data_IF_584874507966
#
_entry.id   IF_584874507966
#
_cell.length_a   1.000
_cell.length_b   1.000
_cell.length_c   1.000
_cell.angle_alpha   90.00
_cell.angle_beta   90.00
_cell.angle_gamma   90.00
#
_symmetry.space_group_name_H-M   'P 1'
#
loop_
_entity.id
_entity.type
_entity.pdbx_description
1 polymer ?
#
# COMPACT_ATOMS: atom_id res chain seq x y z
N UNK A 1 0.00 -8.23 -11.52
CA UNK A 1 1.06 -7.73 -12.41
C UNK A 1 2.37 -8.53 -12.71
N UNK A 2 2.13 -9.03 -14.29
CA UNK A 2 3.47 -10.32 -14.55
C UNK A 2 4.44 -9.43 -15.06
N UNK A 3 3.92 -8.83 -16.19
CA UNK A 3 4.53 -8.67 -16.88
C UNK A 3 6.42 -7.12 -17.07
N UNK A 4 6.05 -6.67 -15.95
CA UNK A 4 7.45 -5.78 -15.41
C UNK A 4 6.94 -6.48 -13.88
N UNK A 5 8.41 -6.59 -13.12
CA UNK A 5 8.20 -5.98 -11.58
C UNK A 5 8.85 -5.31 -10.92
N UNK A 6 9.84 -4.17 -11.74
CA UNK A 6 10.70 -3.11 -11.62
C UNK A 6 10.08 -1.81 -12.58
N UNK A 7 9.18 -1.86 -13.11
CA UNK A 7 8.39 -0.75 -13.82
C UNK A 7 6.75 -0.61 -14.11
N UNK A 8 6.26 0.29 -13.80
CA UNK A 8 4.89 0.32 -14.04
C UNK A 8 4.50 1.30 -15.06
N UNK A 9 5.25 1.32 -16.17
CA UNK A 9 4.87 1.73 -18.01
C UNK A 9 4.28 0.50 -18.35
N UNK A 10 3.13 1.47 -18.83
CA UNK A 10 2.47 0.55 -20.05
C UNK A 10 1.62 -0.60 -19.22
N UNK A 11 1.71 -0.14 -17.37
CA UNK A 11 1.16 -1.22 -17.04
C UNK A 11 0.04 -0.97 -15.97
N UNK A 12 -1.27 -1.26 -15.88
CA UNK A 12 -2.26 -0.90 -14.70
C UNK A 12 -2.65 -2.17 -14.51
N UNK A 13 -3.27 -2.19 -13.02
CA UNK A 13 -3.82 -3.10 -12.34
C UNK A 13 -5.40 -3.00 -12.46
N UNK A 14 -5.84 -2.21 -12.97
CA UNK A 14 -7.64 -2.00 -13.29
C UNK A 14 -8.07 -2.22 -14.66
N UNK A 15 -9.29 -2.70 -14.51
CA UNK A 15 -9.44 -3.28 -15.76
C UNK A 15 -10.54 -1.88 -16.64
N UNK A 16 -11.05 -1.25 -16.08
CA UNK A 16 -11.01 0.33 -16.47
C UNK A 16 -10.93 1.27 -15.31
N UNK A 17 -10.22 2.20 -15.81
CA UNK A 17 -9.24 3.26 -15.38
C UNK A 17 -9.74 4.33 -15.76
N UNK A 18 -10.75 5.77 -15.18
CA UNK A 18 -10.71 6.86 -15.98
C UNK A 18 -10.06 7.64 -16.12
N UNK A 19 -10.29 8.51 -17.23
CA UNK A 19 -8.76 9.10 -18.19
C UNK A 19 -9.06 10.48 -16.81
N UNK A 20 -6.96 10.63 -16.33
CA UNK A 20 -6.82 11.29 -15.46
C UNK A 20 -5.81 12.18 -16.17
N UNK A 21 -5.90 13.46 -16.01
CA UNK A 21 -5.04 14.22 -17.13
C UNK A 21 -3.89 14.42 -16.06
N UNK A 22 -3.82 14.59 -14.28
CA UNK A 22 -3.24 14.65 -13.33
C UNK A 22 -3.15 13.37 -12.36
N UNK A 23 -2.10 13.28 -11.77
CA UNK A 23 -1.87 12.67 -10.56
C UNK A 23 -2.19 13.41 -9.37
N UNK A 24 -3.09 13.10 -8.37
CA UNK A 24 -3.12 13.93 -7.22
C UNK A 24 -2.02 13.33 -6.41
N UNK A 25 -1.02 14.46 -5.50
CA UNK A 25 -0.13 14.14 -4.82
C UNK A 25 -1.05 14.02 -2.78
N UNK A 26 -0.74 13.53 -2.01
CA UNK A 26 -1.33 13.61 -0.66
C UNK A 26 -0.25 13.84 -0.17
N UNK A 27 -0.68 14.43 1.20
CA UNK A 27 0.16 14.90 2.16
C UNK A 27 0.39 13.73 2.98
N UNK A 28 -0.45 12.66 3.59
CA UNK A 28 -0.30 11.53 4.58
C UNK A 28 -1.69 10.91 3.55
N UNK A 29 -1.17 9.13 4.47
CA UNK A 29 -2.33 7.83 3.47
C UNK A 29 -2.23 7.33 5.32
N UNK A 30 -4.23 7.21 5.38
CA UNK A 30 -4.40 6.18 6.18
C UNK A 30 -4.81 4.73 4.96
N UNK A 31 -4.01 3.55 5.50
CA UNK A 31 -4.64 2.17 5.03
C UNK A 31 -5.40 1.06 5.72
N UNK A 32 -6.80 0.96 5.39
CA UNK A 32 -7.27 -0.17 5.98
C UNK A 32 -6.79 -1.30 5.23
N UNK A 33 -6.89 -2.12 5.62
CA UNK A 33 -6.44 -3.82 4.96
C UNK A 33 -7.24 -4.32 6.17
N UNK A 34 -8.17 -5.63 5.32
CA UNK A 34 -9.02 -6.56 6.13
C UNK A 34 -7.56 -7.92 6.71
N UNK A 35 -7.87 -8.31 7.62
CA UNK A 35 -7.11 -9.22 8.10
C UNK A 35 -6.72 -10.52 7.13
N UNK A 36 -7.55 -10.86 6.29
CA UNK A 36 -7.05 -11.96 5.29
C UNK A 36 -6.11 -11.46 3.59
N UNK A 37 -6.17 -9.58 4.01
CA UNK A 37 -5.09 -9.05 3.51
C UNK A 37 -4.24 -8.82 4.07
N UNK A 38 -4.03 -8.67 5.27
CA UNK A 38 -3.07 -7.79 6.06
C UNK A 38 -1.87 -9.07 6.05
N UNK A 39 -1.71 -9.96 5.73
CA UNK A 39 -0.83 -11.04 5.98
C UNK A 39 0.34 -11.30 4.87
N UNK A 40 -0.49 -10.63 3.74
CA UNK A 40 0.42 -10.21 2.32
C UNK A 40 1.19 -8.75 2.02
N UNK A 41 1.25 -8.04 3.77
CA UNK A 41 2.03 -6.94 3.88
C UNK A 41 3.52 -7.29 4.04
N UNK A 42 3.65 -8.47 4.77
CA UNK A 42 5.45 -8.81 5.18
C UNK A 42 5.85 -9.59 3.89
N UNK A 43 5.34 -10.43 2.85
CA UNK A 43 5.95 -10.51 1.67
C UNK A 43 5.85 -9.04 0.47
N UNK A 44 5.03 -8.35 0.17
CA UNK A 44 5.00 -7.26 -0.31
C UNK A 44 6.36 -6.39 0.02
N UNK A 45 6.70 -6.23 1.57
CA UNK A 45 7.29 -5.35 2.13
C UNK A 45 8.80 -6.33 1.96
N UNK A 46 8.96 -7.14 2.60
CA UNK A 46 10.20 -8.45 2.55
C UNK A 46 10.21 -8.71 0.97
N UNK A 47 9.44 -9.23 0.23
CA UNK A 47 10.13 -9.82 -1.25
C UNK A 47 9.61 -8.94 -2.15
N UNK A 48 9.10 -8.06 -2.41
CA UNK A 48 9.00 -7.32 -3.17
C UNK A 48 9.79 -5.54 -2.80
N UNK A 49 9.04 -4.71 -2.43
CA UNK A 49 9.60 -3.74 -2.24
C UNK A 49 11.18 -3.72 -1.46
N UNK A 50 11.42 -4.60 -0.60
CA UNK A 50 13.15 -4.59 -0.10
C UNK A 50 13.77 -4.81 -1.60
N UNK A 51 13.58 -5.54 -2.43
CA UNK A 51 14.04 -5.87 -3.43
C UNK A 51 13.74 -5.21 -4.97
N UNK A 52 13.52 -3.79 -4.71
CA UNK A 52 13.36 -2.77 -6.24
C UNK A 52 12.04 -3.58 -6.73
N UNK A 53 11.43 -4.02 -6.31
CA UNK A 53 9.92 -4.50 -6.88
C UNK A 53 8.71 -3.32 -6.68
N UNK A 54 7.82 -3.92 -7.30
CA UNK A 54 6.34 -3.59 -6.63
C UNK A 54 5.09 -4.59 -6.21
N UNK A 55 4.38 -4.21 -5.38
CA UNK A 55 2.84 -5.13 -4.81
C UNK A 55 1.79 -4.28 -5.02
N UNK A 56 0.92 -5.23 -5.47
CA UNK A 56 -0.46 -4.17 -5.57
C UNK A 56 -1.73 -5.53 -5.06
N UNK A 57 -2.31 -4.46 -3.99
CA UNK A 57 -3.66 -4.93 -3.82
C UNK A 57 -4.55 -4.29 -4.24
N UNK A 58 -5.37 -5.18 -4.91
CA UNK A 58 -6.83 -4.85 -5.81
C UNK A 58 -8.10 -5.09 -5.04
N UNK A 59 -8.31 -4.28 -4.41
CA UNK A 59 -10.54 -4.41 -4.72
C UNK A 59 -11.05 -4.02 -5.66
N UNK A 60 -12.16 -3.91 -5.76
CA UNK A 60 -13.27 -4.67 -6.98
C UNK A 60 -13.18 -3.01 -7.88
N UNK A 61 -13.47 -1.86 -7.30
CA UNK A 61 -12.94 -0.80 -8.48
C UNK A 61 -11.85 -0.34 -8.26
N UNK A 62 -10.78 -0.40 -7.27
CA UNK A 62 -9.20 0.35 -6.35
C UNK A 62 -8.60 -0.62 -6.89
N UNK A 63 -7.23 0.29 -6.54
CA UNK A 63 -6.17 -0.54 -6.56
C UNK A 63 -5.08 0.35 -6.14
N UNK A 64 -4.31 -0.42 -5.02
CA UNK A 64 -3.58 0.20 -4.01
C UNK A 64 -2.39 -0.44 -4.57
N UNK A 65 -1.14 0.64 -4.79
CA UNK A 65 0.29 0.14 -5.39
C UNK A 65 1.40 -0.03 -4.34
N UNK A 66 2.10 -0.83 -3.46
CA UNK A 66 2.95 -0.47 -2.88
C UNK A 66 4.53 -0.53 -3.88
N UNK A 67 5.30 0.86 -3.78
CA UNK A 67 6.36 0.90 -4.56
C UNK A 67 7.49 1.22 -4.32
N UNK A 68 8.76 0.53 -4.30
CA UNK A 68 10.17 0.62 -3.83
C UNK A 68 10.48 1.80 -4.91
N UNK A 69 11.99 2.52 -4.44
CA UNK A 69 12.95 3.49 -5.13
C UNK A 69 12.69 3.68 -6.01
N UNK A 70 13.21 2.52 -6.31
CA UNK A 70 13.75 2.26 -7.68
C UNK A 70 12.69 1.57 -8.75
N UNK A 71 11.32 1.80 -8.78
CA UNK A 71 10.56 0.87 -9.73
C UNK A 71 10.38 2.27 -10.48
N UNK A 72 10.46 2.23 -12.02
CA UNK A 72 10.52 3.53 -12.99
C UNK A 72 8.27 3.53 -13.11
N UNK A 73 8.10 4.83 -13.79
CA UNK A 73 7.08 4.88 -14.24
C UNK A 73 5.94 5.06 -13.39
N UNK A 74 6.75 4.97 -12.12
CA UNK A 74 5.71 5.49 -10.87
C UNK A 74 5.29 6.81 -10.90
N UNK A 75 3.83 7.25 -10.53
CA UNK A 75 3.86 8.52 -10.09
C UNK A 75 4.05 9.08 -8.77
N UNK A 76 4.58 8.30 -7.70
CA UNK A 76 5.30 8.79 -6.27
C UNK A 76 6.63 8.83 -6.50
N UNK A 77 7.26 9.70 -6.38
CA UNK A 77 8.23 10.10 -5.70
C UNK A 77 8.64 10.44 -4.26
N UNK A 78 10.21 10.70 -3.87
CA UNK A 78 10.47 10.79 -2.29
C UNK A 78 9.95 11.65 -1.57
N UNK A 79 9.91 12.83 -2.60
CA UNK A 79 9.06 14.48 -2.12
C UNK A 79 7.75 14.42 -2.37
N UNK A 80 7.49 13.84 -3.02
CA UNK A 80 5.38 13.39 -2.91
C UNK A 80 5.51 11.60 -3.17
N UNK A 81 5.38 11.32 -1.86
CA UNK A 81 4.97 9.60 -1.94
C UNK A 81 3.88 8.41 -1.92
N UNK A 82 2.72 9.77 -1.89
CA UNK A 82 1.85 9.03 -1.97
C UNK A 82 0.68 10.12 -2.72
N UNK A 83 0.25 9.22 -4.05
CA UNK A 83 -0.34 9.66 -5.31
C UNK A 83 -1.62 8.71 -5.63
N UNK A 84 -3.03 9.71 -6.26
CA UNK A 84 -3.91 9.15 -6.82
C UNK A 84 -3.81 9.36 -8.07
N UNK A 85 -4.47 8.54 -9.23
CA UNK A 85 -4.64 8.93 -10.81
C UNK A 85 -5.62 8.11 -11.10
N UNK A 86 -6.93 8.48 -11.17
CA UNK A 86 -7.91 7.77 -11.39
C UNK A 86 -8.20 7.14 -10.36
N UNK A 87 -8.44 4.82 -10.07
CA UNK A 87 -8.56 4.80 -9.36
C UNK A 87 -7.68 4.00 -8.68
N UNK A 88 -6.20 4.84 -9.20
CA UNK A 88 -5.20 3.88 -8.36
C UNK A 88 -4.27 4.64 -7.66
N UNK A 89 -4.41 4.04 -6.99
CA UNK A 89 -3.20 4.69 -5.29
C UNK A 89 -1.48 4.19 -5.66
N UNK A 90 -0.65 4.86 -5.22
CA UNK A 90 0.60 4.40 -5.57
C UNK A 90 0.87 4.99 -4.08
N UNK A 91 1.90 4.32 -3.24
CA UNK A 91 2.19 4.87 -2.21
C UNK A 91 3.94 4.05 -2.52
N UNK A 92 4.90 5.28 -2.23
CA UNK A 92 5.96 4.96 -2.38
C UNK A 92 6.94 4.59 -0.67
N UNK A 93 7.29 3.41 -0.56
CA UNK A 93 7.31 3.30 0.30
C UNK A 93 9.30 3.43 0.85
N UNK A 94 9.71 3.99 1.32
CA UNK A 94 11.32 4.30 1.37
C UNK A 94 11.94 3.32 1.74
N UNK A 95 13.25 3.44 1.50
CA UNK A 95 14.30 2.21 1.92
C UNK A 95 14.73 1.95 3.46
N UNK A 96 14.61 3.35 3.94
CA UNK A 96 15.34 3.68 5.16
C UNK A 96 13.85 2.85 6.35
N UNK A 97 12.82 2.79 5.61
CA UNK A 97 11.32 2.52 6.24
C UNK A 97 10.86 1.07 6.16
N UNK A 98 11.34 0.30 5.19
CA UNK A 98 11.83 -0.94 5.06
C UNK A 98 12.15 -1.94 6.32
N UNK A 99 13.19 -1.89 6.91
CA UNK A 99 13.57 -2.67 8.21
C UNK A 99 12.46 -2.24 9.39
N UNK A 100 12.33 -1.10 9.50
CA UNK A 100 11.10 -0.94 10.30
C UNK A 100 9.35 -1.52 10.28
N UNK A 101 9.22 -1.33 9.30
CA UNK A 101 7.90 -1.93 8.73
C UNK A 101 8.08 -3.60 9.35
N UNK A 102 8.76 -4.36 8.56
CA UNK A 102 9.38 -5.06 9.05
C UNK A 102 9.29 -5.76 10.67
N UNK A 103 9.81 -5.46 11.28
CA UNK A 103 10.00 -5.29 13.05
C UNK A 103 8.73 -5.09 13.46
N UNK A 104 8.07 -3.95 13.01
CA UNK A 104 6.34 -3.54 13.50
C UNK A 104 5.45 -5.05 12.89
N UNK A 105 5.65 -5.13 11.79
CA UNK A 105 5.01 -6.40 11.50
C UNK A 105 5.47 -8.16 12.25
N UNK A 106 6.74 -8.37 12.37
CA UNK A 106 6.70 -9.35 13.41
C UNK A 106 6.67 -9.22 14.98
N UNK A 107 6.63 -7.90 15.40
CA UNK A 107 6.00 -7.54 16.71
C UNK A 107 4.15 -7.83 16.46
N UNK A 108 3.59 -7.68 15.88
CA UNK A 108 2.08 -7.94 15.03
C UNK A 108 1.81 -8.89 15.02
N UNK A 109 3.14 -9.98 14.80
CA UNK A 109 2.60 -11.53 14.63
C UNK A 109 2.54 -11.87 13.00
N UNK A 110 1.84 -10.96 12.06
CA UNK A 110 1.42 -11.07 10.72
C UNK A 110 1.89 -12.25 10.27
N UNK A 111 2.81 -13.04 10.21
CA UNK A 111 2.99 -14.12 9.47
C UNK A 111 1.75 -15.14 10.19
N UNK A 112 1.44 -15.54 11.33
CA UNK A 112 0.99 -16.20 11.83
C UNK A 112 -0.14 -16.27 11.48
N UNK A 113 -1.03 -17.46 11.53
CA UNK A 113 -2.76 -17.25 10.87
C UNK A 113 -3.59 -16.95 12.10
N UNK A 114 -2.96 -15.89 13.17
CA UNK A 114 -3.66 -15.61 14.19
C UNK A 114 -4.75 -14.51 13.81
N UNK A 115 -6.07 -15.07 13.94
CA UNK A 115 -7.19 -13.86 13.98
C UNK A 115 -7.11 -12.67 15.27
N UNK A 116 -7.08 -11.80 14.36
CA UNK A 116 -7.27 -10.20 15.09
C UNK A 116 -8.36 -10.16 15.83
N UNK A 117 -8.69 -9.78 17.07
CA UNK A 117 -10.17 -10.35 18.02
C UNK A 117 -10.00 -8.53 17.63
N UNK A 118 -9.37 -7.83 18.02
CA UNK A 118 -9.07 -6.04 17.95
C UNK A 118 -8.56 -5.68 16.64
N UNK A 119 -8.61 -4.83 16.03
CA UNK A 119 -7.74 -3.70 15.35
C UNK A 119 -7.07 -3.11 15.34
N UNK A 120 -5.60 -3.55 14.89
CA UNK A 120 -4.58 -3.15 14.80
C UNK A 120 -3.89 -2.07 14.02
N UNK A 121 -3.05 -1.02 15.04
CA UNK A 121 -2.50 0.39 14.12
C UNK A 121 -1.29 0.00 14.07
N UNK A 122 -0.30 0.04 12.99
CA UNK A 122 0.67 0.86 13.09
C UNK A 122 0.82 2.45 11.97
N UNK A 123 1.26 3.32 13.14
CA UNK A 123 1.73 4.52 12.61
C UNK A 123 3.61 4.78 12.27
N UNK A 124 3.83 5.38 11.18
CA UNK A 124 5.09 6.10 11.20
C UNK A 124 4.79 7.26 10.45
N UNK A 125 4.93 8.57 11.82
CA UNK A 125 4.64 10.02 12.48
C UNK A 125 5.38 10.35 11.30
N UNK A 126 6.50 10.07 11.26
CA UNK A 126 7.64 11.08 9.84
C UNK A 126 7.51 11.01 8.54
N UNK A 127 6.72 10.21 8.30
CA UNK A 127 6.39 9.66 6.96
C UNK A 127 4.77 9.97 6.60
N UNK A 128 4.00 10.19 7.77
CA UNK A 128 2.72 10.48 7.81
C UNK A 128 1.59 9.45 7.16
N UNK A 129 1.95 7.86 7.20
CA UNK A 129 1.70 6.71 7.16
C UNK A 129 1.18 5.72 7.91
N UNK A 130 0.06 5.95 7.90
CA UNK A 130 -0.95 4.95 8.79
C UNK A 130 -1.41 3.87 8.08
N UNK A 131 -1.35 2.84 8.81
CA UNK A 131 -1.64 1.23 8.76
C UNK A 131 -2.49 0.84 9.82
N UNK A 132 -3.62 0.26 9.17
CA UNK A 132 -5.03 -0.12 9.69
C UNK A 132 -5.01 -1.54 9.63
N UNK A 133 -5.59 -2.49 10.64
CA UNK A 133 -5.82 -3.85 10.45
C UNK A 133 -7.01 -4.26 11.01
N UNK A 134 -7.83 -3.95 9.96
CA UNK A 134 -9.40 -4.41 10.74
C UNK A 134 -10.78 -4.76 9.33
N UNK A 135 -11.56 -5.08 9.47
CA UNK A 135 -12.84 -5.44 8.48
C UNK A 135 -13.46 -3.95 8.13
N UNK A 136 -12.90 -3.73 6.67
CA UNK A 136 -13.35 -2.05 6.06
C UNK A 136 -15.06 -1.83 6.20
N UNK A 137 -15.70 -3.18 6.45
CA UNK A 137 -17.47 -3.12 6.88
C UNK A 137 -17.72 -2.73 7.78
N UNK A 138 -17.04 -2.38 8.93
CA UNK A 138 -17.00 -1.61 9.98
C UNK A 138 -17.01 0.05 10.50
N UNK A 139 -17.24 0.63 8.99
CA UNK A 139 -17.75 1.96 8.61
C UNK A 139 -18.60 2.36 9.79
N UNK A 140 -18.52 3.11 10.86
CA UNK A 140 -19.39 3.61 11.53
C UNK A 140 -20.75 4.35 10.89
N UNK A 141 -22.05 3.61 10.84
CA UNK A 141 -22.89 4.66 10.29
C UNK A 141 -23.42 5.82 10.68
N UNK A 142 -22.33 6.21 11.29
CA UNK A 142 -22.46 8.09 11.61
C UNK A 142 -21.77 8.79 10.78
N UNK A 143 -20.90 8.36 9.52
CA UNK A 143 -20.41 8.55 8.64
C UNK A 143 -21.35 9.04 7.18
N UNK A 144 -22.28 8.86 7.54
CA UNK A 144 -23.11 9.22 6.19
C UNK A 144 -24.20 10.59 6.81
#
# INVERSE_FOLDING_TARGET
MSMSSSSLHKSCPLRYQPYSADSISLDGIEITLAPYAAKYLILAIKDRVRHGRHFTFKAEHLALTLVSETVSGAIVKKSSPYGIIGYWIQVLIPNELVPRMLEDFHNLQLDSNTEYKESQELYWAEYKLKLIIDNPNKLDPTCL
#
